data_IF_459317508259
#
_entry.id   IF_459317508259
#
_cell.length_a   1.000
_cell.length_b   1.000
_cell.length_c   1.000
_cell.angle_alpha   90.00
_cell.angle_beta   90.00
_cell.angle_gamma   90.00
#
_symmetry.space_group_name_H-M   'P 1'
#
loop_
_entity.id
_entity.type
_entity.pdbx_description
1 polymer ?
#
# COMPACT_ATOMS: atom_id res chain seq x y z
N UNK A 1 13.68 -11.61 -19.88
CA UNK A 1 11.91 -11.41 -19.70
C UNK A 1 11.20 -13.42 -19.45
N UNK A 2 10.50 -13.57 -18.61
CA UNK A 2 10.46 -15.12 -17.94
C UNK A 2 9.94 -15.58 -19.77
N UNK A 3 10.27 -16.53 -20.08
CA UNK A 3 10.43 -17.11 -21.82
C UNK A 3 9.98 -18.55 -21.64
N UNK A 4 10.40 -19.16 -20.34
CA UNK A 4 9.74 -21.22 -20.20
C UNK A 4 9.07 -21.00 -19.03
N UNK A 5 8.30 -22.32 -19.23
CA UNK A 5 7.35 -22.82 -18.27
C UNK A 5 8.92 -23.28 -16.52
N UNK A 6 9.80 -23.42 -17.71
CA UNK A 6 10.99 -23.94 -16.57
C UNK A 6 11.60 -22.80 -15.90
N UNK A 7 11.52 -21.19 -15.85
CA UNK A 7 11.99 -20.34 -15.25
C UNK A 7 11.33 -20.27 -14.28
N UNK A 8 9.59 -20.38 -14.59
CA UNK A 8 8.63 -20.51 -13.38
C UNK A 8 8.51 -21.10 -12.51
N UNK A 9 9.08 -22.46 -12.31
CA UNK A 9 9.13 -23.51 -12.22
C UNK A 9 10.46 -23.06 -10.45
N UNK A 10 11.16 -22.32 -10.92
CA UNK A 10 12.42 -21.98 -10.06
C UNK A 10 11.67 -20.67 -9.14
N UNK A 11 11.41 -20.07 -9.76
CA UNK A 11 10.59 -19.09 -8.80
C UNK A 11 9.61 -19.18 -8.09
N UNK A 12 8.70 -20.71 -7.81
CA UNK A 12 7.90 -21.42 -7.09
C UNK A 12 6.48 -20.78 -7.52
N UNK A 13 6.32 -21.20 -8.97
CA UNK A 13 4.67 -21.31 -9.71
C UNK A 13 4.68 -22.73 -9.56
N UNK A 14 2.80 -22.60 -9.28
CA UNK A 14 2.51 -24.03 -9.58
C UNK A 14 1.59 -23.66 -10.57
N UNK A 15 1.41 -25.14 -10.89
CA UNK A 15 0.35 -25.01 -12.70
C UNK A 15 0.86 -25.12 -13.48
N UNK A 16 2.27 -25.64 -13.42
CA UNK A 16 3.09 -25.18 -14.92
C UNK A 16 2.92 -26.39 -16.22
N UNK A 17 2.56 -27.63 -15.36
CA UNK A 17 2.71 -28.40 -16.25
C UNK A 17 1.31 -28.42 -16.53
N UNK A 18 0.46 -28.87 -18.35
CA UNK A 18 -0.75 -28.64 -18.39
C UNK A 18 -1.76 -30.15 -18.17
N UNK A 19 -2.86 -29.95 -17.67
CA UNK A 19 -3.46 -31.44 -17.85
C UNK A 19 -3.57 -32.16 -18.95
N UNK A 20 -3.48 -33.64 -18.87
CA UNK A 20 -3.12 -34.41 -19.93
C UNK A 20 -4.70 -34.16 -20.89
N UNK A 21 -5.80 -33.91 -20.18
CA UNK A 21 -6.81 -33.68 -20.24
C UNK A 21 -8.11 -32.52 -20.21
N UNK A 22 -8.66 -31.82 -20.92
CA UNK A 22 -9.32 -31.07 -20.66
C UNK A 22 -8.96 -29.90 -22.09
N UNK A 23 -9.49 -28.76 -21.54
CA UNK A 23 -9.28 -27.18 -22.09
C UNK A 23 -7.70 -27.20 -21.83
N UNK A 24 -6.79 -26.72 -22.54
CA UNK A 24 -5.61 -26.24 -21.86
C UNK A 24 -5.73 -25.09 -20.90
N UNK A 25 -4.94 -24.96 -19.69
CA UNK A 25 -5.16 -23.81 -19.23
C UNK A 25 -4.56 -22.44 -19.65
N UNK A 26 -4.73 -21.47 -19.13
CA UNK A 26 -3.86 -20.48 -19.15
C UNK A 26 -2.51 -20.24 -19.13
N UNK A 27 -1.00 -19.76 -19.90
CA UNK A 27 0.03 -20.15 -19.17
C UNK A 27 0.49 -19.42 -18.31
N UNK A 28 0.57 -19.80 -17.27
CA UNK A 28 1.64 -19.25 -15.99
C UNK A 28 1.86 -17.57 -16.33
N UNK A 29 2.79 -17.64 -17.31
CA UNK A 29 3.61 -16.59 -17.98
C UNK A 29 2.43 -15.75 -18.23
N UNK A 30 1.38 -15.43 -18.60
CA UNK A 30 0.17 -14.35 -19.33
C UNK A 30 0.08 -14.12 -17.77
N UNK A 31 -1.06 -15.28 -17.29
CA UNK A 31 -1.63 -15.08 -15.98
C UNK A 31 -0.25 -14.09 -15.01
N UNK A 32 0.66 -14.14 -14.81
CA UNK A 32 1.76 -13.44 -14.39
C UNK A 32 1.98 -12.20 -15.09
N UNK A 33 2.10 -11.84 -16.25
CA UNK A 33 1.89 -10.41 -16.70
C UNK A 33 1.07 -8.97 -16.94
N UNK A 34 -0.46 -10.05 -16.65
CA UNK A 34 -1.40 -9.07 -15.84
C UNK A 34 -1.22 -8.81 -14.37
N UNK A 35 -0.75 -9.52 -13.49
CA UNK A 35 0.06 -9.63 -12.43
C UNK A 35 0.91 -8.45 -11.98
N UNK A 36 1.83 -8.61 -13.00
CA UNK A 36 2.90 -7.18 -13.20
C UNK A 36 2.02 -5.75 -13.66
N UNK A 37 1.68 -6.16 -14.36
CA UNK A 37 0.73 -5.12 -15.01
C UNK A 37 0.33 -4.54 -13.91
N UNK A 38 -0.81 -4.96 -13.29
CA UNK A 38 -1.96 -4.92 -11.54
C UNK A 38 -0.62 -4.26 -10.65
N UNK A 39 0.21 -5.19 -10.97
CA UNK A 39 1.17 -3.76 -9.74
C UNK A 39 1.78 -2.48 -9.94
N UNK A 40 2.54 -2.36 -11.37
CA UNK A 40 2.54 -1.19 -11.82
C UNK A 40 1.83 -0.27 -11.79
N UNK A 41 0.55 -0.33 -12.23
CA UNK A 41 -0.89 0.70 -12.14
C UNK A 41 -2.20 0.68 -11.27
N UNK A 42 -1.61 -0.22 -9.44
CA UNK A 42 -1.78 -0.27 -8.68
C UNK A 42 -3.07 -0.87 -8.57
N UNK A 43 -3.53 -1.97 -9.41
CA UNK A 43 -5.04 -2.21 -9.83
C UNK A 43 -4.98 -3.75 -9.06
N UNK A 44 -5.24 -3.91 -7.81
CA UNK A 44 -5.24 -5.26 -7.28
C UNK A 44 -6.28 -6.30 -7.19
N UNK A 45 -7.30 -5.95 -7.76
CA UNK A 45 -8.47 -6.72 -7.77
C UNK A 45 -8.43 -7.23 -9.21
N UNK A 46 -9.10 -8.68 -8.98
CA UNK A 46 -9.13 -9.20 -9.98
C UNK A 46 -10.32 -8.99 -10.95
N UNK A 47 -11.62 -8.56 -10.76
CA UNK A 47 -12.40 -7.78 -11.46
C UNK A 47 -12.11 -6.44 -11.98
N UNK A 48 -11.11 -6.13 -11.65
CA UNK A 48 -10.74 -4.60 -12.14
C UNK A 48 -9.88 -4.79 -13.29
N UNK A 49 -9.06 -5.75 -13.26
CA UNK A 49 -7.99 -6.63 -14.24
C UNK A 49 -8.40 -7.34 -15.55
N UNK A 50 -9.47 -8.37 -15.20
CA UNK A 50 -10.40 -8.97 -16.34
C UNK A 50 -10.88 -7.71 -17.01
N UNK A 51 -11.50 -6.45 -16.46
CA UNK A 51 -11.75 -5.63 -17.51
C UNK A 51 -11.06 -4.54 -18.14
N UNK A 52 -9.44 -4.53 -17.07
CA UNK A 52 -8.74 -4.00 -18.65
C UNK A 52 -7.94 -5.14 -19.30
N UNK A 53 -7.95 -6.27 -18.72
CA UNK A 53 -7.84 -6.80 -20.32
C UNK A 53 -8.43 -7.24 -21.48
N UNK A 54 -10.13 -6.99 -21.08
CA UNK A 54 -10.89 -6.80 -22.07
C UNK A 54 -10.68 -5.46 -22.80
N UNK A 55 -10.19 -4.28 -22.47
CA UNK A 55 -10.24 -2.70 -23.13
C UNK A 55 -8.75 -1.94 -22.90
N UNK A 56 -7.88 -2.64 -22.53
CA UNK A 56 -6.49 -1.28 -22.41
C UNK A 56 -5.94 -1.91 -23.57
N UNK A 57 -5.44 -1.67 -24.23
CA UNK A 57 -4.33 -1.64 -25.34
C UNK A 57 -3.08 -2.04 -24.53
N UNK A 58 -2.48 -1.30 -24.02
CA UNK A 58 -1.31 -2.05 -23.37
C UNK A 58 -1.15 -3.59 -22.76
N UNK A 59 -2.32 -3.81 -22.21
CA UNK A 59 -2.90 -5.13 -21.37
C UNK A 59 -2.98 -6.25 -22.37
N UNK A 60 -3.52 -5.82 -23.35
CA UNK A 60 -4.07 -6.69 -24.63
C UNK A 60 -3.07 -6.91 -25.59
N UNK A 61 -2.03 -6.09 -25.60
CA UNK A 61 -0.85 -6.12 -26.33
C UNK A 61 0.10 -7.01 -25.36
N UNK A 62 0.69 -6.70 -24.31
CA UNK A 62 1.55 -7.73 -23.45
C UNK A 62 0.79 -9.04 -22.99
N UNK A 63 -0.55 -9.71 -22.86
CA UNK A 63 -1.33 -10.57 -22.73
C UNK A 63 -1.69 -11.37 -24.48
N UNK A 64 -0.98 -11.03 -25.36
CA UNK A 64 -1.64 -11.42 -26.85
C UNK A 64 -3.25 -11.26 -26.91
N UNK A 65 -4.17 -10.53 -26.12
CA UNK A 65 -5.25 -10.41 -26.27
C UNK A 65 -6.02 -11.66 -25.71
N UNK A 66 -5.50 -12.29 -24.91
CA UNK A 66 -5.68 -13.48 -23.91
C UNK A 66 -6.44 -12.39 -22.68
N UNK A 67 -8.09 -12.92 -22.47
CA UNK A 67 -8.53 -12.53 -21.44
C UNK A 67 -9.26 -13.25 -20.86
N UNK A 68 -8.62 -13.69 -19.65
CA UNK A 68 -8.84 -14.60 -18.75
C UNK A 68 -9.84 -13.93 -17.84
N UNK A 69 -10.91 -14.88 -17.55
CA UNK A 69 -11.83 -14.13 -16.08
C UNK A 69 -11.76 -14.15 -15.40
N UNK A 70 -11.99 -13.30 -14.00
CA UNK A 70 -11.67 -12.86 -12.69
C UNK A 70 -11.63 -13.99 -11.94
N UNK A 71 -12.24 -15.18 -11.90
CA UNK A 71 -11.43 -16.50 -11.61
C UNK A 71 -10.45 -16.95 -11.94
N UNK A 72 -10.55 -17.15 -12.81
CA UNK A 72 -8.84 -17.64 -13.42
C UNK A 72 -7.99 -17.06 -12.92
N UNK A 73 -7.90 -15.31 -12.80
CA UNK A 73 -7.06 -14.47 -12.37
C UNK A 73 -6.57 -14.48 -10.87
N UNK A 74 -8.21 -14.72 -10.15
CA UNK A 74 -8.21 -15.20 -8.71
C UNK A 74 -7.46 -16.30 -8.20
N UNK A 75 -7.90 -17.22 -8.83
CA UNK A 75 -7.39 -19.11 -8.30
C UNK A 75 -5.98 -18.98 -8.64
N UNK A 76 -5.10 -18.18 -9.69
CA UNK A 76 -3.97 -18.25 -10.27
C UNK A 76 -2.85 -17.33 -8.77
N UNK A 77 -3.82 -16.18 -8.39
CA UNK A 77 -2.86 -15.61 -7.60
C UNK A 77 -3.52 -16.39 -5.79
N UNK A 78 -4.40 -16.86 -5.56
CA UNK A 78 -4.76 -17.97 -4.17
C UNK A 78 -3.57 -18.58 -4.10
N UNK A 79 -3.14 -19.74 -5.12
CA UNK A 79 -2.38 -20.30 -5.35
C UNK A 79 -0.78 -19.82 -5.30
N UNK A 80 -0.23 -19.08 -6.18
CA UNK A 80 0.91 -18.65 -6.86
C UNK A 80 1.13 -17.30 -5.75
N UNK A 81 0.55 -16.85 -5.05
CA UNK A 81 0.82 -15.63 -4.13
C UNK A 81 1.81 -15.21 -3.67
N UNK A 82 2.86 -16.05 -3.39
CA UNK A 82 4.36 -16.05 -2.77
C UNK A 82 5.05 -15.79 -3.71
N UNK A 83 5.48 -16.37 -5.33
CA UNK A 83 5.64 -16.46 -6.40
C UNK A 83 5.51 -14.74 -6.90
N UNK A 84 4.25 -14.69 -7.03
CA UNK A 84 3.82 -13.71 -7.82
C UNK A 84 4.66 -12.27 -7.01
N UNK A 85 4.37 -11.82 -5.73
CA UNK A 85 5.00 -11.38 -4.24
C UNK A 85 6.61 -11.11 -4.62
N UNK A 86 7.16 -12.62 -5.07
CA UNK A 86 8.86 -12.22 -5.41
C UNK A 86 9.31 -11.92 -6.65
N UNK A 87 8.58 -12.21 -7.66
CA UNK A 87 8.58 -11.40 -8.77
C UNK A 87 8.37 -9.69 -9.11
N UNK A 88 7.28 -9.63 -8.25
CA UNK A 88 7.02 -7.89 -8.30
C UNK A 88 8.09 -7.38 -7.69
N UNK A 89 8.66 -7.89 -6.66
CA UNK A 89 10.33 -7.16 -5.98
C UNK A 89 10.88 -7.10 -6.80
N UNK A 90 11.38 -8.01 -7.29
CA UNK A 90 12.56 -8.24 -8.51
C UNK A 90 11.62 -7.16 -9.38
N UNK A 91 11.23 -6.98 -9.60
CA UNK A 91 10.58 -6.24 -10.97
C UNK A 91 11.23 -4.72 -10.68
N UNK A 92 10.20 -4.14 -9.49
CA UNK A 92 10.90 -2.98 -9.03
C UNK A 92 12.17 -2.86 -8.26
N UNK A 93 13.35 -3.72 -8.29
CA UNK A 93 14.58 -3.40 -8.33
C UNK A 93 15.48 -3.60 -9.62
N UNK A 94 14.16 -4.27 -10.57
CA UNK A 94 14.72 -4.11 -12.22
C UNK A 94 14.74 -2.75 -12.72
N UNK A 95 13.77 -1.76 -12.30
CA UNK A 95 13.11 -0.28 -12.54
C UNK A 95 14.27 -0.16 -11.91
N UNK A 96 14.68 0.35 -10.70
CA UNK A 96 15.56 1.01 -10.35
C UNK A 96 16.34 1.14 -10.72
N UNK A 97 17.13 -0.50 -10.61
CA UNK A 97 18.58 -0.23 -11.51
C UNK A 97 18.66 0.50 -13.01
N UNK A 98 17.25 0.15 -13.77
CA UNK A 98 17.62 1.02 -14.83
C UNK A 98 17.40 2.26 -15.02
N UNK A 99 16.99 2.29 -13.88
CA UNK A 99 17.15 4.50 -13.99
C UNK A 99 15.23 4.95 -14.16
N UNK A 100 13.99 3.16 -14.28
CA UNK A 100 12.96 4.23 -14.49
C UNK A 100 12.21 4.28 -13.59
N UNK A 101 12.42 4.53 -12.73
CA UNK A 101 11.77 5.80 -11.84
C UNK A 101 12.72 7.17 -11.74
N UNK A 102 11.71 7.91 -11.88
CA UNK A 102 12.32 9.31 -12.05
C UNK A 102 11.82 10.20 -10.47
N UNK A 103 13.10 9.83 -9.39
CA UNK A 103 12.74 10.11 -8.63
C UNK A 103 11.54 10.27 -7.62
N UNK A 104 10.64 8.82 -7.57
CA UNK A 104 9.39 8.60 -7.32
C UNK A 104 9.71 8.41 -6.12
N UNK A 105 9.91 9.21 -4.67
CA UNK A 105 9.84 9.06 -3.10
C UNK A 105 8.80 8.07 -3.29
N UNK A 106 9.50 6.83 -2.80
CA UNK A 106 8.95 5.81 -2.40
C UNK A 106 8.17 5.98 -0.87
N UNK A 107 7.03 6.89 -0.80
CA UNK A 107 5.76 6.85 0.27
C UNK A 107 5.48 5.38 0.34
N UNK A 108 5.28 4.70 1.16
CA UNK A 108 4.24 3.75 1.28
C UNK A 108 3.41 3.96 1.75
N UNK A 109 2.37 4.51 1.26
CA UNK A 109 0.90 5.00 1.48
C UNK A 109 0.34 3.74 0.98
N UNK A 110 -0.06 2.83 2.39
CA UNK A 110 -0.85 1.62 2.89
C UNK A 110 -2.23 2.38 2.36
N UNK A 111 -2.83 2.20 1.29
CA UNK A 111 -3.88 2.51 0.87
C UNK A 111 -5.40 2.14 -0.09
N UNK A 112 -6.26 1.76 -0.19
CA UNK A 112 -7.41 2.62 0.83
C UNK A 112 -8.38 1.77 0.42
N UNK A 113 -9.60 1.46 1.20
CA UNK A 113 -10.34 2.09 2.35
C UNK A 113 -11.20 1.31 2.93
N UNK A 114 -11.66 1.22 4.19
CA UNK A 114 -13.20 0.76 4.87
C UNK A 114 -13.86 2.04 4.82
N UNK A 115 -15.50 1.86 4.65
CA UNK A 115 -16.39 2.66 4.39
C UNK A 115 -16.55 4.50 5.58
N UNK A 116 -16.45 5.39 5.39
CA UNK A 116 -16.66 6.63 5.79
C UNK A 116 -16.93 6.80 7.39
N UNK A 117 -17.99 5.88 7.53
CA UNK A 117 -18.05 5.64 9.13
C UNK A 117 -16.60 4.86 9.83
N UNK A 118 -15.55 5.40 9.73
CA UNK A 118 -14.11 4.79 10.14
C UNK A 118 -14.35 4.97 12.27
N UNK A 119 -14.33 3.97 13.10
CA UNK A 119 -14.38 4.40 13.72
C UNK A 119 -13.10 5.45 14.73
N UNK A 120 -12.52 5.54 14.23
CA UNK A 120 -11.52 6.72 14.15
C UNK A 120 -11.79 8.10 13.94
N UNK A 121 -13.03 8.10 13.59
CA UNK A 121 -13.69 10.01 13.30
C UNK A 121 -14.68 10.20 14.15
N UNK A 122 -15.47 9.39 15.03
CA UNK A 122 -16.03 9.40 15.98
C UNK A 122 -15.14 9.38 17.41
N UNK A 123 -15.04 10.92 17.97
CA UNK A 123 -14.56 11.14 19.42
C UNK A 123 -15.25 11.47 20.48
N UNK A 124 -14.60 10.52 21.39
CA UNK A 124 -15.13 11.36 22.63
C UNK A 124 -14.19 11.90 23.59
N UNK A 125 -14.63 12.33 25.11
CA UNK A 125 -13.23 12.70 25.71
C UNK A 125 -11.86 11.70 25.84
N UNK A 126 -12.29 10.48 26.35
CA UNK A 126 -11.36 9.46 26.69
C UNK A 126 -10.59 9.03 25.59
N UNK A 127 -11.10 8.87 24.40
CA UNK A 127 -10.19 8.79 23.56
C UNK A 127 -9.48 9.74 22.33
N UNK A 128 -9.50 10.80 22.90
CA UNK A 128 -9.10 12.37 22.76
C UNK A 128 -8.11 12.40 23.59
N UNK A 129 -7.98 12.23 24.61
CA UNK A 129 -6.45 12.87 25.59
C UNK A 129 -6.09 11.23 25.36
N UNK A 130 -6.42 10.25 25.42
CA UNK A 130 -5.68 9.16 25.22
C UNK A 130 -4.68 8.78 23.69
N UNK A 131 -5.44 9.75 22.38
CA UNK A 131 -4.58 10.01 21.42
C UNK A 131 -3.38 11.13 21.66
N UNK A 132 -3.97 11.86 22.55
CA UNK A 132 -2.96 13.50 22.70
C UNK A 132 -1.30 12.57 23.73
N UNK A 133 -1.65 11.67 24.49
CA UNK A 133 -0.46 10.90 25.22
C UNK A 133 0.16 10.13 24.27
N UNK A 134 -0.48 9.10 23.57
CA UNK A 134 -0.18 8.36 22.54
C UNK A 134 0.67 9.56 21.23
N UNK A 135 0.55 10.65 21.07
CA UNK A 135 1.44 11.96 20.29
C UNK A 135 2.73 12.44 21.21
N UNK A 136 2.16 12.60 22.70
CA UNK A 136 3.05 12.81 23.61
C UNK A 136 4.31 12.54 23.98
N UNK A 137 3.97 11.03 23.51
CA UNK A 137 4.74 10.30 24.35
C UNK A 137 5.57 9.67 22.72
N UNK A 138 5.13 9.71 21.39
CA UNK A 138 6.03 9.83 20.60
C UNK A 138 6.84 10.87 19.99
N UNK A 139 6.77 12.43 20.38
CA UNK A 139 7.46 13.31 20.52
C UNK A 139 8.41 13.05 21.28
N UNK A 140 8.18 12.81 22.36
CA UNK A 140 8.94 12.85 23.56
C UNK A 140 10.22 11.72 22.85
N UNK A 141 9.78 10.51 22.69
CA UNK A 141 10.44 9.66 21.90
C UNK A 141 11.76 10.24 20.81
N UNK A 142 10.95 10.65 20.49
CA UNK A 142 11.91 11.94 19.28
C UNK A 142 12.93 12.13 19.72
N UNK A 143 12.27 13.92 20.64
CA UNK A 143 13.42 14.50 20.81
C UNK A 143 14.99 13.81 22.07
N UNK A 144 14.08 12.63 22.45
CA UNK A 144 15.34 12.09 23.35
C UNK A 144 16.13 11.11 22.13
N UNK A 145 15.75 11.02 21.00
CA UNK A 145 16.25 10.70 19.80
C UNK A 145 17.26 11.45 18.99
N UNK A 146 16.84 12.93 18.93
CA UNK A 146 17.52 13.45 18.79
C UNK A 146 18.99 14.03 20.09
N UNK A 147 18.96 14.15 21.43
CA UNK A 147 19.42 14.24 22.52
C UNK A 147 20.54 13.36 22.21
N UNK A 148 20.29 11.96 21.38
CA UNK A 148 21.30 10.99 21.21
C UNK A 148 22.04 11.35 19.88
N UNK A 149 21.38 12.07 18.64
CA UNK A 149 22.21 11.68 17.23
C UNK A 149 23.18 12.96 17.70
N UNK A 150 23.50 14.15 18.53
CA UNK A 150 24.06 14.81 18.64
C UNK A 150 25.06 14.91 19.09
N UNK A 151 25.02 13.87 19.76
CA UNK A 151 26.30 12.95 20.65
C UNK A 151 26.55 12.70 20.28
N UNK A 152 26.61 11.96 18.56
CA UNK A 152 27.52 10.70 17.68
C UNK A 152 27.79 11.70 16.14
N UNK A 153 28.92 11.10 15.92
CA UNK A 153 29.61 11.64 14.42
C UNK A 153 29.04 12.02 13.57
N UNK A 154 29.00 13.23 12.40
CA UNK A 154 27.91 14.65 12.21
C UNK A 154 27.13 14.08 10.71
N UNK A 155 27.79 13.06 9.65
CA UNK A 155 27.04 12.90 8.46
C UNK A 155 25.86 12.03 8.47
N UNK A 156 26.34 10.99 9.66
CA UNK A 156 24.73 9.95 9.43
C UNK A 156 23.72 10.64 10.32
N UNK A 157 24.27 11.51 11.46
CA UNK A 157 23.33 12.00 12.40
C UNK A 157 22.56 13.03 11.87
N UNK A 158 23.11 14.01 11.39
CA UNK A 158 22.29 15.11 10.79
C UNK A 158 20.68 14.25 9.44
N UNK A 159 21.44 13.84 8.61
CA UNK A 159 20.42 13.23 7.83
C UNK A 159 18.90 12.75 8.63
N UNK A 160 19.34 11.95 9.82
CA UNK A 160 18.75 11.85 10.78
C UNK A 160 17.69 12.94 11.76
N UNK A 161 18.40 13.23 11.49
CA UNK A 161 17.87 14.61 12.96
C UNK A 161 16.43 15.17 11.79
N UNK A 162 17.21 15.97 10.55
CA UNK A 162 16.01 16.58 9.63
C UNK A 162 14.95 15.54 9.47
N UNK A 163 14.57 14.77 9.66
CA UNK A 163 13.87 13.33 9.45
C UNK A 163 13.11 13.50 10.90
N UNK A 164 13.84 13.64 11.81
CA UNK A 164 13.15 13.45 12.74
C UNK A 164 12.44 15.03 13.59
N UNK A 165 12.98 16.07 13.11
CA UNK A 165 12.20 17.21 12.66
C UNK A 165 10.65 17.19 12.24
N UNK A 166 11.02 16.89 10.80
CA UNK A 166 10.16 16.87 10.34
C UNK A 166 8.52 16.49 10.58
N UNK A 167 9.03 14.99 11.78
CA UNK A 167 7.71 14.22 11.98
C UNK A 167 7.71 15.04 13.33
N UNK A 168 8.51 15.37 14.46
CA UNK A 168 8.13 15.70 15.51
C UNK A 168 7.42 17.32 14.92
N UNK A 169 7.27 18.18 13.58
CA UNK A 169 6.30 19.33 13.51
C UNK A 169 5.21 18.88 12.80
N UNK A 170 5.08 17.27 12.48
CA UNK A 170 3.77 16.62 11.74
C UNK A 170 3.08 16.17 13.00
N UNK A 171 3.45 15.76 13.97
CA UNK A 171 2.80 15.77 14.83
C UNK A 171 2.79 16.76 15.97
N UNK A 172 2.80 17.87 16.08
CA UNK A 172 2.73 19.09 16.58
C UNK A 172 1.84 19.57 16.16
N UNK A 173 1.31 19.74 14.56
CA UNK A 173 0.13 20.23 13.54
C UNK A 173 -0.99 19.22 14.11
N UNK A 174 -0.81 18.10 14.15
CA UNK A 174 -1.93 16.96 14.65
C UNK A 174 -2.58 17.34 16.38
N UNK A 175 -1.37 17.31 17.07
CA UNK A 175 -1.49 17.78 17.94
C UNK A 175 -3.08 19.13 18.37
N UNK A 176 -2.30 20.03 17.56
CA UNK A 176 -2.99 21.16 17.37
C UNK A 176 -4.46 20.58 17.24
N UNK A 177 -4.41 19.99 15.91
CA UNK A 177 -6.03 19.91 15.47
C UNK A 177 -6.85 18.98 16.22
N UNK A 178 -6.39 18.13 17.30
CA UNK A 178 -6.48 17.30 18.57
C UNK A 178 -7.34 18.17 19.50
N UNK A 179 -6.82 19.21 20.27
CA UNK A 179 -7.14 20.54 21.07
C UNK A 179 -7.77 21.51 20.08
N UNK A 180 -8.08 21.35 19.26
CA UNK A 180 -9.27 22.60 18.53
C UNK A 180 -10.55 21.25 18.60
N UNK A 181 -10.55 20.15 18.16
CA UNK A 181 -11.66 19.35 18.28
C UNK A 181 -12.17 19.03 19.78
N UNK A 182 -11.31 19.13 20.48
CA UNK A 182 -11.37 18.88 22.22
C UNK A 182 -12.16 19.99 22.54
N UNK A 183 -12.18 21.41 22.19
CA UNK A 183 -12.67 22.78 22.57
C UNK A 183 -14.26 22.16 22.23
N UNK A 184 -14.46 21.82 20.75
CA UNK A 184 -15.60 21.51 19.96
C UNK A 184 -16.39 20.82 20.89
N UNK A 185 -15.93 19.87 21.66
CA UNK A 185 -16.38 18.27 22.18
C UNK A 185 -16.79 18.80 23.01
N UNK A 186 -15.96 19.59 23.80
CA UNK A 186 -16.59 20.32 25.29
C UNK A 186 -17.88 21.29 25.08
N UNK A 187 -18.18 21.87 23.90
CA UNK A 187 -19.00 22.83 23.58
C UNK A 187 -20.53 21.82 23.16
N UNK A 188 -20.07 20.61 22.87
CA UNK A 188 -21.17 19.81 22.28
C UNK A 188 -22.20 18.78 23.59
N UNK A 189 -23.24 19.22 24.01
CA UNK A 189 -23.67 18.32 25.40
C UNK A 189 -23.76 17.36 25.15
N UNK A 190 -23.83 16.65 24.07
CA UNK A 190 -24.11 14.67 24.03
C UNK A 190 -21.89 14.13 23.93
N UNK A 191 -21.03 14.88 24.40
CA UNK A 191 -20.03 14.95 24.62
C UNK A 191 -19.07 13.61 23.29
N UNK A 192 -19.65 13.91 22.14
CA UNK A 192 -19.18 13.25 21.39
C UNK A 192 -19.45 13.67 19.92
N UNK A 193 -18.83 13.70 19.17
CA UNK A 193 -18.29 14.48 17.25
C UNK A 193 -18.22 13.78 16.91
N UNK A 194 -18.49 13.74 15.47
CA UNK A 194 -18.48 12.67 14.53
C UNK A 194 -18.30 13.35 13.19
N UNK A 195 -17.19 13.61 12.44
CA UNK A 195 -16.90 14.46 11.52
C UNK A 195 -16.90 13.78 10.27
N UNK A 196 -18.05 12.71 10.41
CA UNK A 196 -18.71 12.10 9.36
C UNK A 196 -20.09 12.67 8.51
N UNK A 197 -20.05 14.20 7.38
CA UNK A 197 -21.10 14.68 7.43
C UNK A 197 -22.38 14.68 7.93
N UNK A 198 -22.88 15.35 8.70
CA UNK A 198 -24.41 16.02 8.92
C UNK A 198 -25.05 16.40 7.42
N UNK A 199 -25.40 15.42 6.69
CA UNK A 199 -25.99 15.76 5.32
C UNK A 199 -27.17 14.50 5.07
N UNK A 200 -28.29 14.36 5.57
CA UNK A 200 -29.25 14.02 5.31
C UNK A 200 -30.71 14.21 5.99
N UNK A 201 -31.56 14.76 5.22
CA UNK A 201 -32.69 14.85 5.91
C UNK A 201 -33.69 13.69 5.40
#
# INVERSE_FOLDING_TARGET
MFSSMNDLGQLGFEGIVPAETGRPAYDPADLLKIYIYGYRNRIQSSPRLEREAQRNLELMWLTGRLMPDFKTIANFRKDNGKAIRRVCRQFVVLCQQLGLFSEALVAIDGSKFKAVNNRDRNFTSAKLQRRMEEIESSINRYLSALDTADRQEPAVAQVKAELLHEKIATLKTKMQELKEIEVQLNETPDKQISLSTRSAR
#
